data_IF_965478716486
#
_entry.id   IF_965478716486
#
_cell.length_a   1.000
_cell.length_b   1.000
_cell.length_c   1.000
_cell.angle_alpha   90.00
_cell.angle_beta   90.00
_cell.angle_gamma   90.00
#
_symmetry.space_group_name_H-M   'P 1'
#
loop_
_entity.id
_entity.type
_entity.pdbx_description
1 polymer ?
#
# COMPACT_ATOMS: atom_id res chain seq x y z
N UNK A 1 34.55 22.14 5.46
CA UNK A 1 32.77 22.88 5.27
C UNK A 1 32.48 22.29 4.04
N UNK A 2 31.94 21.09 4.04
CA UNK A 2 31.13 20.48 2.90
C UNK A 2 29.79 20.29 3.00
N UNK A 3 29.20 21.23 2.00
CA UNK A 3 28.03 21.54 2.03
C UNK A 3 26.30 20.01 1.90
N UNK A 4 25.58 20.01 2.73
CA UNK A 4 24.74 19.05 2.79
C UNK A 4 23.58 19.65 1.42
N UNK A 5 23.51 18.00 0.57
CA UNK A 5 22.14 18.18 -0.30
C UNK A 5 21.42 17.23 -0.14
N UNK A 6 20.29 17.41 0.38
CA UNK A 6 19.10 16.35 0.42
C UNK A 6 18.80 16.05 -0.77
N UNK A 7 18.62 14.82 -1.39
CA UNK A 7 18.21 14.54 -2.30
C UNK A 7 17.20 13.90 -2.04
N UNK A 8 15.88 14.82 -2.18
CA UNK A 8 14.24 14.79 -2.68
C UNK A 8 13.51 13.26 -3.57
N UNK A 9 13.17 12.48 -2.49
CA UNK A 9 12.79 11.08 -3.20
C UNK A 9 12.28 11.69 -4.17
N UNK A 10 12.01 12.12 -5.81
CA UNK A 10 11.31 11.97 -6.70
C UNK A 10 11.86 11.09 -7.28
N UNK A 11 11.10 9.99 -7.59
CA UNK A 11 10.80 9.19 -9.24
C UNK A 11 10.88 9.62 -10.11
N UNK A 12 12.28 9.72 -11.00
CA UNK A 12 12.26 10.06 -12.06
C UNK A 12 11.99 9.34 -12.93
N UNK A 13 11.22 9.83 -14.63
CA UNK A 13 10.94 9.19 -15.67
C UNK A 13 12.36 9.60 -16.75
N UNK A 14 13.48 8.76 -17.09
CA UNK A 14 13.91 8.73 -17.79
C UNK A 14 13.17 7.63 -18.54
N UNK A 15 12.78 7.99 -20.13
CA UNK A 15 13.14 7.16 -21.27
C UNK A 15 14.66 7.27 -21.88
N UNK A 16 15.75 6.48 -21.57
CA UNK A 16 16.70 5.88 -22.73
C UNK A 16 17.32 4.64 -22.00
N UNK A 17 16.87 3.30 -23.03
CA UNK A 17 17.54 2.04 -23.33
C UNK A 17 18.79 2.04 -21.87
N UNK A 18 17.96 0.74 -21.63
CA UNK A 18 18.99 -0.22 -20.64
C UNK A 18 18.07 -1.36 -19.86
N UNK A 19 17.42 -2.80 -19.78
CA UNK A 19 16.85 -3.36 -19.29
C UNK A 19 17.58 -3.44 -17.78
N UNK A 20 17.49 -2.94 -16.91
CA UNK A 20 17.83 -2.96 -15.37
C UNK A 20 16.33 -2.63 -14.72
N UNK A 21 15.27 -3.71 -14.81
CA UNK A 21 14.20 -3.60 -13.80
C UNK A 21 13.98 -2.27 -13.00
N UNK A 22 13.42 -1.50 -13.18
CA UNK A 22 13.34 -0.24 -12.03
C UNK A 22 12.39 -1.08 -11.18
N UNK A 23 12.53 -1.29 -9.78
CA UNK A 23 11.48 -1.76 -8.81
C UNK A 23 10.23 -2.07 -9.34
N UNK A 24 9.42 -2.80 -10.01
CA UNK A 24 8.74 -2.77 -10.80
C UNK A 24 6.99 -1.71 -9.88
N UNK A 25 7.14 -0.99 -10.63
CA UNK A 25 5.83 -0.05 -10.11
C UNK A 25 4.56 -1.64 -10.30
N UNK A 26 3.69 -0.98 -8.95
CA UNK A 26 2.71 -1.68 -8.50
C UNK A 26 1.55 -1.39 -9.50
N UNK A 27 0.97 -2.70 -10.34
CA UNK A 27 -0.09 -2.09 -11.06
C UNK A 27 -1.39 -2.73 -10.44
N UNK A 28 -1.91 -3.18 -9.84
CA UNK A 28 -2.76 -4.13 -9.19
C UNK A 28 -2.87 -4.31 -7.19
N UNK A 29 -3.75 -3.39 -7.04
CA UNK A 29 -4.26 -3.56 -5.57
C UNK A 29 -5.79 -4.69 -5.11
N UNK A 30 -5.77 -5.11 -4.38
CA UNK A 30 -6.59 -5.28 -2.98
C UNK A 30 -6.72 -4.94 -1.65
N UNK A 31 -7.91 -4.14 -1.69
CA UNK A 31 -8.19 -3.60 -0.42
C UNK A 31 -8.94 -4.45 0.14
N UNK A 32 -8.65 -5.34 1.56
CA UNK A 32 -9.39 -5.20 2.51
C UNK A 32 -9.37 -5.02 3.78
N UNK A 33 -10.53 -5.10 4.56
CA UNK A 33 -10.71 -4.30 5.69
C UNK A 33 -10.93 -5.33 7.09
N UNK A 34 -10.52 -4.97 8.43
CA UNK A 34 -11.17 -5.24 9.43
C UNK A 34 -11.67 -4.56 10.15
N UNK A 35 -12.57 -4.73 11.22
CA UNK A 35 -13.24 -3.63 12.64
C UNK A 35 -12.21 -2.54 12.57
N UNK A 36 -10.99 -2.50 12.38
CA UNK A 36 -10.16 -1.47 13.11
C UNK A 36 -8.91 -0.83 11.97
N UNK A 37 -9.01 -1.78 10.65
CA UNK A 37 -7.95 -1.40 9.79
C UNK A 37 -8.27 -1.94 8.34
N UNK A 38 -7.69 -1.05 7.35
CA UNK A 38 -7.79 -1.54 5.97
C UNK A 38 -6.44 -1.64 5.52
N UNK A 39 -6.44 -2.88 4.77
CA UNK A 39 -4.81 -3.33 3.67
C UNK A 39 -5.42 -3.57 2.80
N UNK A 40 -3.77 -2.98 2.00
CA UNK A 40 -4.01 -2.62 0.68
C UNK A 40 -2.67 -3.96 0.16
N UNK A 41 -3.13 -4.49 -0.53
CA UNK A 41 -1.84 -5.31 -0.90
C UNK A 41 -1.81 -5.51 -2.56
N UNK A 42 -0.81 -4.59 -2.87
CA UNK A 42 -0.67 -4.53 -3.82
C UNK A 42 0.80 -5.30 -4.65
N UNK A 43 0.63 -5.53 -5.85
CA UNK A 43 1.91 -6.23 -6.95
C UNK A 43 2.29 -5.80 -8.31
N UNK A 44 3.02 -6.36 -8.29
CA UNK A 44 4.12 -5.41 -9.64
C UNK A 44 3.68 -6.25 -10.50
N UNK A 45 3.43 -5.65 -11.97
CA UNK A 45 2.72 -6.70 -13.01
C UNK A 45 3.75 -8.00 -13.54
N UNK A 46 4.77 -8.51 -13.11
CA UNK A 46 5.70 -10.12 -12.64
C UNK A 46 4.54 -10.90 -11.85
N UNK A 47 4.26 -10.28 -10.92
CA UNK A 47 3.84 -11.10 -9.59
C UNK A 47 4.35 -11.34 -8.97
N UNK A 48 6.00 -10.88 -8.76
CA UNK A 48 7.28 -11.38 -8.08
C UNK A 48 6.82 -10.64 -7.08
N UNK A 49 6.55 -9.25 -6.73
CA UNK A 49 6.87 -8.42 -5.55
C UNK A 49 5.34 -7.98 -5.14
N UNK A 50 5.73 -8.05 -4.09
CA UNK A 50 3.99 -8.01 -2.91
C UNK A 50 4.56 -6.93 -2.41
N UNK A 51 3.27 -5.34 -2.21
CA UNK A 51 3.69 -4.59 -0.92
C UNK A 51 2.09 -4.69 -0.27
N UNK A 52 2.27 -4.25 1.22
CA UNK A 52 1.30 -4.35 2.05
C UNK A 52 1.37 -2.65 2.50
N UNK A 53 -0.17 -2.09 2.55
CA UNK A 53 -0.17 -1.16 3.00
C UNK A 53 -1.36 -0.95 4.29
N UNK A 54 -1.00 -0.08 5.27
CA UNK A 54 -1.85 -1.03 6.42
C UNK A 54 -2.41 0.51 6.75
N UNK A 55 -3.68 0.95 6.53
CA UNK A 55 -4.23 2.13 7.38
C UNK A 55 -5.10 1.86 8.11
N UNK A 56 -4.96 2.87 8.98
CA UNK A 56 -6.19 2.66 10.04
C UNK A 56 -6.96 3.81 10.16
N UNK A 57 -8.31 2.76 10.89
CA UNK A 57 -9.54 3.27 10.54
C UNK A 57 -10.74 3.64 11.74
N UNK A 58 -9.93 3.80 12.86
CA UNK A 58 -9.92 4.03 14.11
C UNK A 58 -10.05 5.79 14.26
N UNK A 59 -9.35 6.23 14.26
CA UNK A 59 -9.20 7.93 13.85
C UNK A 59 -8.86 8.71 12.77
N UNK A 60 -10.50 8.88 12.35
CA UNK A 60 -10.92 9.66 11.21
C UNK A 60 -10.33 10.97 10.82
N UNK A 61 -9.69 11.75 11.68
CA UNK A 61 -9.26 13.10 11.93
C UNK A 61 -7.74 13.06 11.39
N UNK A 62 -7.01 11.85 11.79
CA UNK A 62 -5.12 11.70 11.86
C UNK A 62 -5.65 10.11 10.39
N UNK A 63 -5.15 10.49 9.18
CA UNK A 63 -4.66 9.86 8.56
C UNK A 63 -3.21 8.52 8.74
N UNK A 64 -3.16 7.37 9.65
CA UNK A 64 -2.17 6.85 9.95
C UNK A 64 -1.77 5.80 8.43
N UNK A 65 -1.56 6.08 7.91
CA UNK A 65 -0.49 5.29 6.68
C UNK A 65 0.59 4.80 7.43
N UNK A 66 0.80 3.18 7.07
CA UNK A 66 2.58 2.64 7.29
C UNK A 66 2.32 1.67 6.27
N UNK A 67 3.40 2.17 5.50
CA UNK A 67 3.83 1.28 4.54
C UNK A 67 4.83 0.16 5.01
N UNK A 68 4.31 -1.00 4.94
CA UNK A 68 5.62 -1.70 5.08
C UNK A 68 6.89 -2.71 4.29
N UNK A 69 7.65 -1.49 4.33
CA UNK A 69 8.75 -1.72 3.78
C UNK A 69 9.42 -3.90 3.56
N UNK A 70 9.31 -4.54 4.12
CA UNK A 70 8.99 -5.75 3.59
C UNK A 70 8.59 -6.18 2.54
N UNK A 71 8.88 -6.71 1.21
CA UNK A 71 8.88 -7.09 -0.24
C UNK A 71 8.29 -8.57 0.12
N UNK A 72 7.12 -9.06 0.01
CA UNK A 72 6.32 -9.86 0.58
C UNK A 72 6.50 -10.94 -1.06
N UNK A 73 6.84 -12.17 -1.04
CA UNK A 73 6.14 -12.85 -1.69
C UNK A 73 4.96 -13.62 -1.93
N UNK A 74 4.15 -13.69 -2.99
CA UNK A 74 2.59 -14.76 -3.28
C UNK A 74 2.47 -15.50 -1.91
N UNK A 75 3.37 -16.33 -1.76
CA UNK A 75 3.05 -17.20 -0.35
C UNK A 75 3.26 -16.67 1.27
N UNK A 76 3.58 -15.46 1.41
CA UNK A 76 4.01 -14.86 2.53
C UNK A 76 2.71 -13.75 2.68
N UNK A 77 2.54 -13.04 1.88
CA UNK A 77 1.35 -12.14 1.60
C UNK A 77 -0.01 -13.02 1.82
N UNK A 78 -0.05 -14.18 1.47
CA UNK A 78 -1.30 -15.21 1.52
C UNK A 78 -1.21 -15.72 2.80
N UNK A 79 -0.12 -15.65 3.89
CA UNK A 79 0.31 -16.25 5.06
C UNK A 79 -0.28 -15.15 5.85
N UNK A 80 -0.05 -13.89 5.65
CA UNK A 80 -0.34 -13.04 6.15
C UNK A 80 -2.09 -12.08 6.00
N UNK A 81 -2.52 -12.41 5.41
CA UNK A 81 -3.58 -12.12 5.19
C UNK A 81 -4.77 -13.38 6.00
N UNK A 82 -3.92 -14.24 6.40
CA UNK A 82 -4.70 -15.91 6.93
C UNK A 82 -4.38 -15.13 8.61
N UNK A 83 -3.07 -14.54 8.61
CA UNK A 83 -2.99 -14.71 10.12
C UNK A 83 -4.03 -13.23 10.59
N UNK A 84 -3.71 -12.36 9.60
CA UNK A 84 -4.94 -11.91 9.80
C UNK A 84 -6.41 -11.20 10.35
N UNK A 85 -6.74 -12.46 8.92
CA UNK A 85 -8.17 -13.14 9.72
C UNK A 85 -8.08 -14.11 10.55
N UNK A 86 -7.33 -15.11 11.02
CA UNK A 86 -7.83 -15.41 12.05
C UNK A 86 -7.74 -14.82 13.45
N UNK A 87 -6.54 -14.06 13.61
CA UNK A 87 -6.33 -12.35 14.73
C UNK A 87 -7.81 -11.73 14.82
N UNK A 88 -8.45 -11.42 13.89
CA UNK A 88 -9.58 -10.61 13.70
C UNK A 88 -10.82 -11.26 13.68
N UNK A 89 -10.65 -12.88 13.50
CA UNK A 89 -12.52 -13.58 13.60
C UNK A 89 -13.51 -13.49 14.91
N UNK A 90 -13.30 -12.73 16.08
CA UNK A 90 -13.59 -12.33 16.76
C UNK A 90 -14.63 -11.02 16.45
N UNK A 91 -14.29 -10.43 15.76
CA UNK A 91 -14.99 -9.10 15.04
C UNK A 91 -15.09 -9.17 13.16
N UNK A 92 -15.34 -10.01 13.16
CA UNK A 92 -15.53 -10.94 11.72
C UNK A 92 -14.85 -10.79 10.77
N UNK A 93 -13.34 -10.95 10.92
CA UNK A 93 -12.22 -11.70 10.16
C UNK A 93 -11.48 -10.08 9.26
N UNK A 94 -10.82 -10.69 8.68
CA UNK A 94 -10.68 -10.04 7.23
C UNK A 94 -11.46 -10.13 6.07
N UNK A 95 -11.80 -9.02 5.66
CA UNK A 95 -13.30 -9.08 4.65
C UNK A 95 -12.50 -8.70 3.43
N UNK A 96 -12.77 -9.05 2.49
CA UNK A 96 -12.42 -8.43 0.61
C UNK A 96 -13.07 -7.71 0.44
N UNK A 97 -12.51 -6.21 -0.01
CA UNK A 97 -13.67 -4.99 -0.20
C UNK A 97 -13.70 -4.65 -1.42
N UNK A 98 -12.51 -4.49 -2.18
CA UNK A 98 -12.62 -4.43 -3.71
C UNK A 98 -11.04 -4.30 -4.36
N UNK A 99 -10.91 -4.71 -5.43
CA UNK A 99 -9.72 -4.68 -6.23
C UNK A 99 -9.51 -3.02 -7.14
N UNK A 100 -8.26 -2.63 -7.00
CA UNK A 100 -8.02 -1.33 -7.39
C UNK A 100 -6.50 -1.02 -8.56
N UNK A 101 -6.36 0.08 -8.52
CA UNK A 101 -5.46 0.19 -9.96
C UNK A 101 -4.45 2.09 -9.16
N UNK A 102 -5.63 2.39 -8.70
CA UNK A 102 -4.61 3.43 -7.43
C UNK A 102 -5.13 4.01 -6.84
N UNK A 103 -4.61 5.09 -5.80
CA UNK A 103 -4.94 5.53 -4.87
C UNK A 103 -5.11 6.83 -4.88
N UNK A 104 -6.20 7.45 -5.19
CA UNK A 104 -6.08 9.57 -5.57
C UNK A 104 -6.32 9.77 -4.09
N UNK A 105 -5.57 10.56 -3.37
CA UNK A 105 -5.86 11.41 -2.32
C UNK A 105 -5.55 12.98 -2.36
N UNK A 106 -6.90 13.51 -2.17
CA UNK A 106 -6.81 15.02 -1.96
C UNK A 106 -6.53 15.28 -0.76
N UNK A 107 -4.66 15.57 -0.66
CA UNK A 107 -4.96 16.24 0.73
C UNK A 107 -4.96 17.93 0.47
N UNK A 108 -6.41 18.33 0.59
CA UNK A 108 -6.05 19.81 1.41
C UNK A 108 -6.97 19.89 2.42
N UNK A 109 -5.97 20.89 3.11
CA UNK A 109 -5.95 21.21 4.36
C UNK A 109 -7.79 21.45 4.91
N UNK A 110 -8.14 20.77 5.82
CA UNK A 110 -9.54 20.19 7.03
C UNK A 110 -10.46 19.53 6.65
N UNK A 111 -9.71 17.98 6.87
CA UNK A 111 -10.59 16.88 7.71
C UNK A 111 -11.22 16.39 6.82
N UNK A 112 -11.07 15.83 5.77
CA UNK A 112 -11.49 14.56 5.15
C UNK A 112 -10.54 13.80 3.88
N UNK A 113 -10.35 12.77 4.07
CA UNK A 113 -9.10 12.28 2.82
C UNK A 113 -10.13 11.21 2.41
N UNK A 114 -10.60 11.55 0.95
CA UNK A 114 -11.25 10.69 0.59
C UNK A 114 -10.98 10.16 -0.77
N UNK A 115 -10.68 8.92 -0.03
CA UNK A 115 -9.87 7.31 -0.82
C UNK A 115 -10.53 7.24 -2.39
N UNK A 116 -10.34 7.84 -3.20
CA UNK A 116 -10.66 7.26 -4.63
C UNK A 116 -10.35 6.05 -5.14
N UNK A 117 -10.60 5.21 -5.39
CA UNK A 117 -10.28 3.61 -5.66
C UNK A 117 -10.98 3.25 -7.34
N UNK A 118 -9.91 3.57 -8.27
CA UNK A 118 -10.30 2.86 -9.78
C UNK A 118 -10.05 1.92 -9.47
#
# INVERSE_FOLDING_TARGET
MASSTLENGYCSYNEHSSQSASPGCMQKFRLYETGSNFYMIGRDKSRTYWRVLKIDRLNPSELNIREDSTTYSKSECSELLRRIHEGNKPTGGLKFVTTCYGIVGMCNEIHSVLLIIF
#
